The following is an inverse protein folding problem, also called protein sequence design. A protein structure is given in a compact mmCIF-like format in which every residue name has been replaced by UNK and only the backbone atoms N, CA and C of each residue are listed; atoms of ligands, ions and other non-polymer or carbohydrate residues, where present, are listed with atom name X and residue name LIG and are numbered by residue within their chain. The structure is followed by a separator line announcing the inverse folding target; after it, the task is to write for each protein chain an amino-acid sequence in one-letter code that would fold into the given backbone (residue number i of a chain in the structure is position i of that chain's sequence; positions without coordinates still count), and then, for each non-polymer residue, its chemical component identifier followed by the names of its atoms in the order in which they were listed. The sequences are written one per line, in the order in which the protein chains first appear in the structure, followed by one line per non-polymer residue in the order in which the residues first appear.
data_IF_848956781368
#
_entry.id   IF_848956781368
#
_cell.length_a   1.000
_cell.length_b   1.000
_cell.length_c   1.000
_cell.angle_alpha   90.00
_cell.angle_beta   90.00
_cell.angle_gamma   90.00
#
_symmetry.space_group_name_H-M   'P 1'
#
loop_
_entity.id
_entity.type
_entity.pdbx_description
1 polymer ?
#
# COMPACT_ATOMS: atom_id res chain seq x y z
N UNK A 1 18.93 -8.61 -20.45
CA UNK A 1 18.27 -9.68 -20.35
C UNK A 1 19.16 -9.61 -22.12
N UNK A 2 20.42 -10.23 -22.32
CA UNK A 2 20.79 -10.59 -23.27
C UNK A 2 20.17 -11.97 -24.38
N UNK A 3 20.12 -11.43 -25.43
CA UNK A 3 19.19 -12.57 -26.79
C UNK A 3 19.56 -14.02 -26.49
N UNK A 4 20.69 -14.34 -25.85
CA UNK A 4 20.90 -15.49 -25.56
C UNK A 4 20.14 -15.90 -24.03
N UNK A 5 20.38 -15.20 -23.23
CA UNK A 5 19.61 -15.53 -21.91
C UNK A 5 17.84 -15.43 -22.00
N UNK A 6 17.39 -14.83 -23.53
CA UNK A 6 16.34 -14.77 -23.52
C UNK A 6 15.39 -15.87 -24.12
N UNK A 7 16.60 -16.74 -25.52
CA UNK A 7 16.43 -18.04 -25.82
C UNK A 7 16.36 -18.96 -25.04
N UNK A 8 16.79 -18.66 -23.55
CA UNK A 8 17.33 -19.80 -22.27
C UNK A 8 15.98 -19.61 -21.91
N UNK A 9 15.50 -18.88 -21.35
CA UNK A 9 14.34 -18.32 -20.52
C UNK A 9 12.60 -19.09 -21.47
N UNK A 10 12.68 -18.36 -22.87
CA UNK A 10 11.45 -18.31 -23.45
C UNK A 10 10.25 -19.54 -23.33
N UNK A 11 11.00 -20.76 -23.29
CA UNK A 11 10.01 -21.87 -23.12
C UNK A 11 9.42 -21.82 -21.55
N UNK A 12 10.14 -21.34 -20.28
CA UNK A 12 9.33 -20.71 -19.23
C UNK A 12 8.67 -19.43 -19.69
N UNK A 13 8.90 -18.56 -20.18
CA UNK A 13 7.99 -17.38 -20.36
C UNK A 13 6.92 -17.52 -21.57
N UNK A 14 7.37 -18.14 -22.60
CA UNK A 14 6.20 -18.83 -23.04
C UNK A 14 4.54 -19.29 -22.55
N UNK A 15 5.13 -20.40 -21.85
CA UNK A 15 4.29 -20.94 -20.58
C UNK A 15 3.38 -20.00 -19.45
N UNK A 16 4.09 -18.97 -19.06
CA UNK A 16 4.15 -17.87 -18.43
C UNK A 16 2.62 -17.46 -19.18
N UNK A 17 3.43 -16.48 -20.26
CA UNK A 17 2.68 -15.94 -21.19
C UNK A 17 1.37 -16.52 -21.66
N UNK A 18 1.33 -17.36 -22.13
CA UNK A 18 0.01 -18.84 -22.40
C UNK A 18 -0.91 -18.57 -21.49
N UNK A 19 -0.76 -19.20 -19.70
CA UNK A 19 -1.10 -18.68 -18.92
C UNK A 19 -1.87 -17.28 -18.43
N UNK A 20 -1.33 -16.24 -18.22
CA UNK A 20 -1.58 -15.19 -18.49
C UNK A 20 -2.74 -14.67 -19.07
N UNK A 21 -2.34 -14.66 -20.21
CA UNK A 21 -2.90 -14.28 -21.76
C UNK A 21 -3.90 -15.36 -22.00
N UNK A 22 -4.48 -16.36 -21.60
CA UNK A 22 -5.44 -17.88 -21.70
C UNK A 22 -6.52 -17.41 -22.11
N UNK A 23 -6.95 -15.75 -21.32
CA UNK A 23 -8.14 -15.21 -21.43
C UNK A 23 -8.84 -14.19 -22.58
N UNK A 24 -7.44 -14.35 -23.25
CA UNK A 24 -7.79 -13.35 -24.64
C UNK A 24 -8.37 -14.40 -25.86
N UNK A 25 -9.38 -13.98 -26.59
CA UNK A 25 -9.76 -14.88 -27.69
C UNK A 25 -9.32 -15.22 -28.60
N UNK A 26 -8.65 -14.00 -29.11
CA UNK A 26 -7.56 -14.61 -30.10
C UNK A 26 -6.47 -15.15 -30.44
N UNK A 27 -6.20 -15.62 -30.93
CA UNK A 27 -4.97 -16.17 -31.04
C UNK A 27 -3.73 -14.91 -31.30
N UNK A 28 -4.07 -14.38 -32.05
CA UNK A 28 -3.10 -13.36 -32.36
C UNK A 28 -2.59 -11.86 -31.52
N UNK A 29 -3.82 -11.79 -30.53
CA UNK A 29 -4.05 -10.56 -29.46
C UNK A 29 -2.80 -11.92 -27.93
N UNK A 30 -2.58 -13.13 -27.96
CA UNK A 30 -2.01 -14.02 -27.23
C UNK A 30 -0.38 -13.85 -27.93
N UNK A 31 -0.54 -14.30 -28.91
CA UNK A 31 0.96 -14.21 -29.87
C UNK A 31 1.94 -12.91 -29.56
N UNK A 32 0.88 -11.54 -29.96
CA UNK A 32 1.45 -10.19 -29.64
C UNK A 32 1.51 -9.89 -28.41
N UNK A 33 0.82 -10.27 -27.12
CA UNK A 33 1.17 -10.19 -25.96
C UNK A 33 2.23 -10.85 -25.48
N UNK A 34 2.81 -12.54 -25.74
CA UNK A 34 3.90 -13.16 -25.66
C UNK A 34 4.90 -11.95 -26.17
N UNK A 35 4.74 -11.73 -26.88
CA UNK A 35 6.08 -10.85 -28.12
C UNK A 35 6.14 -9.40 -27.48
N UNK A 36 5.23 -9.11 -26.74
CA UNK A 36 5.77 -7.72 -25.88
C UNK A 36 6.10 -8.12 -24.43
N UNK A 37 5.94 -8.93 -24.09
CA UNK A 37 6.48 -9.56 -22.51
C UNK A 37 7.65 -9.75 -23.55
N UNK A 38 8.43 -10.42 -24.83
CA UNK A 38 9.75 -10.42 -24.61
C UNK A 38 10.51 -9.10 -24.83
N UNK A 39 9.95 -8.22 -25.50
CA UNK A 39 9.95 -7.18 -25.80
C UNK A 39 10.43 -6.02 -24.84
N UNK A 40 9.84 -6.34 -23.44
CA UNK A 40 9.59 -5.50 -22.01
C UNK A 40 11.33 -6.34 -21.21
N UNK A 41 11.14 -7.45 -21.48
CA UNK A 41 12.75 -8.59 -20.78
C UNK A 41 13.67 -8.26 -21.44
N UNK A 42 13.44 -7.99 -23.19
CA UNK A 42 15.42 -7.92 -23.66
C UNK A 42 15.59 -6.71 -23.12
N UNK A 43 17.34 -6.87 -22.75
CA UNK A 43 18.02 -5.67 -22.14
C UNK A 43 17.79 -4.22 -23.06
N UNK A 44 18.36 -3.15 -22.65
CA UNK A 44 17.95 -1.60 -23.33
C UNK A 44 17.15 -0.61 -22.46
N UNK A 45 18.25 0.65 -22.61
CA UNK A 45 17.48 1.60 -21.46
C UNK A 45 16.20 1.84 -22.02
N UNK A 46 15.80 1.91 -23.12
CA UNK A 46 13.89 2.26 -23.62
C UNK A 46 13.31 1.34 -24.06
N UNK A 47 12.42 1.08 -23.12
CA UNK A 47 11.21 0.23 -23.45
C UNK A 47 9.92 0.80 -24.01
N UNK A 48 10.07 1.74 -24.98
CA UNK A 48 9.29 2.37 -25.74
C UNK A 48 8.70 1.23 -27.28
N UNK A 49 7.56 0.99 -27.99
CA UNK A 49 7.55 0.36 -28.96
C UNK A 49 8.68 0.14 -29.71
N UNK A 50 9.30 1.41 -30.05
CA UNK A 50 9.89 1.10 -31.45
C UNK A 50 11.21 0.53 -31.20
N UNK A 51 12.02 1.25 -30.13
CA UNK A 51 13.35 0.70 -29.67
C UNK A 51 13.12 -1.36 -29.00
N UNK A 52 11.70 -1.85 -28.64
CA UNK A 52 11.77 -3.19 -28.21
C UNK A 52 11.38 -3.57 -29.99
N UNK A 53 10.57 -3.12 -30.64
CA UNK A 53 10.27 -3.87 -31.74
C UNK A 53 11.27 -3.76 -32.61
N UNK A 54 13.04 -3.12 -32.70
CA UNK A 54 13.75 -3.28 -33.36
C UNK A 54 15.03 -4.45 -32.88
N UNK A 55 14.76 -4.54 -31.54
CA UNK A 55 15.55 -5.82 -30.45
C UNK A 55 14.46 -7.09 -30.89
N UNK A 56 13.58 -6.93 -31.42
CA UNK A 56 12.78 -8.52 -31.42
C UNK A 56 12.83 -8.56 -33.01
N UNK A 57 13.34 -7.63 -34.28
CA UNK A 57 13.18 -7.93 -35.51
C UNK A 57 11.68 -7.81 -35.82
N UNK A 58 10.89 -7.17 -35.23
CA UNK A 58 9.55 -7.12 -35.84
C UNK A 58 9.05 -5.48 -36.14
N UNK A 59 7.89 -5.22 -36.85
CA UNK A 59 7.49 -3.86 -36.49
C UNK A 59 6.40 -3.43 -35.61
N UNK A 60 7.10 -2.13 -35.22
CA UNK A 60 6.35 -1.31 -34.27
C UNK A 60 4.90 -1.65 -34.12
N UNK A 61 3.99 -1.61 -35.20
CA UNK A 61 3.04 -1.06 -35.37
C UNK A 61 2.22 -2.54 -34.76
N UNK A 62 3.58 -3.72 -34.84
CA UNK A 62 2.54 -4.75 -33.84
C UNK A 62 2.24 -4.53 -32.69
N UNK A 63 3.11 -4.31 -32.02
CA UNK A 63 3.32 -3.85 -30.64
C UNK A 63 2.59 -2.59 -29.85
N UNK A 64 2.22 -1.60 -31.00
CA UNK A 64 1.66 -0.85 -30.51
C UNK A 64 -0.03 -0.99 -30.72
N UNK A 65 -0.41 -1.99 -31.80
CA UNK A 65 -1.57 -2.16 -31.83
C UNK A 65 -2.17 -3.18 -31.04
N UNK A 66 -1.49 -3.91 -30.72
CA UNK A 66 -1.58 -5.03 -29.41
C UNK A 66 -1.96 -3.81 -27.73
N UNK A 67 -1.13 -3.30 -27.92
CA UNK A 67 -1.50 -2.42 -26.17
C UNK A 67 -2.59 -1.09 -26.38
N UNK A 68 -2.81 -0.66 -27.95
CA UNK A 68 -3.73 0.83 -28.08
C UNK A 68 -4.78 0.33 -28.47
N UNK A 69 -4.92 -0.44 -29.78
CA UNK A 69 -5.76 -0.73 -30.30
C UNK A 69 -6.56 -2.00 -30.19
N UNK A 70 -6.25 -3.16 -29.83
CA UNK A 70 -7.08 -4.45 -29.72
C UNK A 70 -7.26 -4.21 -28.74
N UNK A 71 -8.75 -5.12 -29.18
CA UNK A 71 -10.49 -4.66 -28.30
C UNK A 71 -10.44 -5.71 -26.85
N UNK A 72 -8.92 -6.60 -26.48
CA UNK A 72 -8.76 -7.05 -25.20
C UNK A 72 -9.11 -6.80 -24.05
N UNK A 73 -9.66 -7.99 -23.44
CA UNK A 73 -10.32 -7.51 -22.02
C UNK A 73 -9.25 -7.27 -20.88
N UNK A 74 -8.29 -6.52 -20.94
CA UNK A 74 -7.34 -6.17 -19.78
C UNK A 74 -7.43 -6.65 -18.64
N UNK A 75 -8.81 -6.64 -18.16
CA UNK A 75 -8.83 -6.37 -16.43
C UNK A 75 -9.01 -8.27 -16.40
N UNK A 76 -9.08 -9.11 -17.15
CA UNK A 76 -8.75 -10.15 -16.85
C UNK A 76 -6.88 -10.91 -16.84
N UNK A 77 -6.09 -9.71 -17.16
CA UNK A 77 -4.66 -10.31 -16.94
C UNK A 77 -4.26 -10.13 -15.56
N UNK A 78 -4.46 -8.52 -14.99
CA UNK A 78 -3.91 -8.67 -14.02
C UNK A 78 -4.91 -10.07 -12.91
N UNK A 79 -5.68 -10.10 -12.84
CA UNK A 79 -7.00 -11.19 -12.18
C UNK A 79 -6.05 -12.44 -12.40
N UNK A 80 -5.37 -13.05 -13.07
CA UNK A 80 -5.18 -13.92 -13.74
C UNK A 80 -3.43 -13.88 -13.38
N UNK A 81 -2.70 -12.84 -13.15
CA UNK A 81 -1.34 -12.73 -12.34
C UNK A 81 -1.62 -12.42 -10.88
N UNK A 82 -2.57 -12.00 -10.41
CA UNK A 82 -3.01 -12.30 -8.99
C UNK A 82 -3.25 -13.40 -8.50
N UNK A 83 -3.72 -14.19 -8.32
CA UNK A 83 -4.27 -15.49 -8.45
C UNK A 83 -3.17 -16.44 -8.62
N UNK A 84 -2.34 -16.51 -9.61
CA UNK A 84 -0.85 -16.59 -9.80
C UNK A 84 0.36 -16.00 -8.76
N UNK A 85 0.50 -15.37 -8.74
CA UNK A 85 0.92 -14.79 -7.65
C UNK A 85 0.91 -15.01 -6.31
N UNK A 86 -0.41 -15.59 -5.84
CA UNK A 86 -0.64 -15.63 -4.64
C UNK A 86 -0.35 -17.17 -4.19
N UNK A 87 -0.77 -18.20 -5.18
CA UNK A 87 -0.24 -19.40 -5.58
C UNK A 87 1.67 -19.72 -5.20
N UNK A 88 2.23 -18.71 -5.73
CA UNK A 88 3.90 -19.27 -6.01
C UNK A 88 4.89 -18.25 -4.79
N UNK A 89 4.39 -17.19 -4.51
CA UNK A 89 4.85 -16.34 -3.38
C UNK A 89 4.59 -16.77 -2.14
N UNK A 90 3.30 -17.47 -1.81
CA UNK A 90 2.74 -17.88 -0.33
C UNK A 90 2.71 -16.61 0.49
N UNK A 91 1.61 -15.36 -0.17
CA UNK A 91 1.75 -13.91 0.87
C UNK A 91 1.25 -14.24 1.84
N UNK A 92 1.70 -12.82 2.82
CA UNK A 92 1.70 -12.78 4.08
C UNK A 92 0.98 -11.41 4.57
N UNK A 93 0.92 -10.57 3.37
CA UNK A 93 0.09 -9.13 3.79
C UNK A 93 -0.47 -8.95 2.44
N UNK A 94 -1.37 -8.07 2.00
CA UNK A 94 -1.43 -6.83 1.25
C UNK A 94 -0.52 -5.36 1.39
N UNK A 95 -0.09 -5.12 0.42
CA UNK A 95 1.08 -4.00 0.22
C UNK A 95 0.84 -2.84 -0.31
N UNK A 96 0.08 -1.64 0.04
CA UNK A 96 -0.54 -0.70 -0.75
C UNK A 96 0.37 0.30 -0.70
N UNK A 97 1.07 0.84 -2.26
CA UNK A 97 1.83 1.99 -2.32
C UNK A 97 1.56 2.47 -3.55
N UNK A 98 2.85 3.73 -3.79
CA UNK A 98 1.98 4.66 -5.35
C UNK A 98 3.71 4.38 -5.72
N UNK A 99 3.69 4.72 -7.21
CA UNK A 99 4.78 5.19 -7.57
C UNK A 99 4.55 6.10 -8.55
N UNK A 100 5.45 7.29 -8.64
CA UNK A 100 5.30 8.63 -9.70
C UNK A 100 6.08 8.32 -10.37
N UNK A 101 5.39 8.75 -11.75
CA UNK A 101 6.37 8.61 -12.79
C UNK A 101 6.73 10.01 -13.44
N UNK A 102 7.61 10.20 -13.47
CA UNK A 102 8.04 11.84 -14.19
C UNK A 102 7.40 12.04 -15.79
N UNK A 103 6.83 12.91 -16.28
CA UNK A 103 6.73 13.52 -17.12
C UNK A 103 6.77 14.73 -17.61
N UNK A 104 7.11 14.73 -18.82
CA UNK A 104 7.41 16.32 -19.26
C UNK A 104 5.83 16.83 -20.14
N UNK A 105 5.75 17.39 -19.64
CA UNK A 105 4.34 18.32 -20.92
C UNK A 105 2.93 17.71 -20.03
N UNK A 106 1.71 18.26 -20.41
CA UNK A 106 0.34 18.03 -20.04
C UNK A 106 -0.55 17.05 -20.68
N UNK A 107 -0.50 16.41 -21.85
CA UNK A 107 -1.07 15.87 -22.72
C UNK A 107 -1.03 14.10 -21.96
N UNK A 108 -0.33 13.88 -21.46
CA UNK A 108 -0.38 12.48 -20.63
C UNK A 108 -1.61 12.07 -19.65
N UNK A 109 -2.23 10.88 -19.38
CA UNK A 109 -3.25 11.12 -19.20
C UNK A 109 -3.38 10.59 -17.55
N UNK A 110 -4.09 11.56 -17.13
CA UNK A 110 -3.90 11.96 -15.06
C UNK A 110 -2.21 12.92 -14.93
N UNK A 111 -1.88 13.37 -15.76
CA UNK A 111 -0.57 14.24 -15.28
C UNK A 111 -0.84 15.46 -14.63
N UNK A 112 0.00 15.89 -13.37
CA UNK A 112 -0.12 16.99 -12.61
C UNK A 112 0.98 16.95 -11.62
N UNK A 113 1.27 18.21 -11.54
CA UNK A 113 1.85 18.92 -10.18
C UNK A 113 1.73 18.58 -9.28
N UNK A 114 2.40 17.09 -8.77
CA UNK A 114 2.16 16.25 -7.65
C UNK A 114 3.66 16.12 -6.97
N UNK A 115 3.70 15.32 -5.23
CA UNK A 115 5.09 14.82 -5.08
C UNK A 115 5.53 13.59 -6.01
N UNK A 116 6.32 13.36 -6.28
CA UNK A 116 7.02 12.37 -7.10
C UNK A 116 8.17 11.67 -6.57
N UNK A 117 8.45 10.92 -6.05
CA UNK A 117 9.16 9.47 -5.11
C UNK A 117 10.11 9.80 -6.15
N UNK A 118 10.18 9.26 -7.08
CA UNK A 118 11.35 9.24 -8.40
C UNK A 118 11.83 10.85 -8.49
N UNK A 119 11.14 11.49 -8.63
CA UNK A 119 11.92 13.12 -8.28
C UNK A 119 12.70 13.73 -6.82
N UNK A 120 11.84 13.18 -5.75
CA UNK A 120 12.19 13.54 -4.45
C UNK A 120 11.92 14.92 -4.57
N UNK A 121 10.84 15.13 -5.02
CA UNK A 121 10.08 16.59 -4.83
C UNK A 121 8.55 16.87 -5.70
N UNK A 122 7.98 17.89 -5.52
CA UNK A 122 6.82 18.75 -6.17
C UNK A 122 7.20 18.26 -7.65
N UNK A 123 6.48 17.37 -8.95
CA UNK A 123 7.39 17.88 -10.50
C UNK A 123 6.00 17.33 -11.18
N UNK A 124 5.89 17.54 -12.15
CA UNK A 124 5.50 16.84 -13.03
C UNK A 124 4.64 15.62 -13.09
N UNK A 125 4.14 14.75 -13.07
CA UNK A 125 4.13 13.23 -12.75
C UNK A 125 3.36 12.34 -12.98
N UNK A 126 2.62 11.22 -13.54
CA UNK A 126 1.56 10.31 -13.50
C UNK A 126 2.13 9.59 -11.90
N UNK A 127 0.81 9.45 -11.51
CA UNK A 127 0.57 8.24 -10.03
C UNK A 127 0.22 7.04 -10.08
N UNK A 128 1.06 5.94 -10.16
CA UNK A 128 0.12 4.94 -10.26
C UNK A 128 0.25 3.94 -8.95
N UNK A 129 -1.23 4.06 -8.53
CA UNK A 129 -1.55 3.42 -6.69
C UNK A 129 -1.47 1.70 -6.99
N UNK A 130 -1.13 1.02 -6.46
CA UNK A 130 -0.76 -0.18 -6.46
C UNK A 130 -1.01 -1.29 -4.88
N UNK A 131 -1.85 -1.75 -5.50
CA UNK A 131 -1.87 -3.51 -4.29
C UNK A 131 -0.92 -4.30 -4.58
N UNK A 132 -0.43 -4.67 -3.79
CA UNK A 132 0.91 -5.73 -4.03
C UNK A 132 0.65 -6.87 -2.81
N UNK A 133 0.74 -8.25 -3.18
CA UNK A 133 1.35 -9.34 -2.42
C UNK A 133 2.41 -9.53 -2.00
N UNK A 134 2.40 -9.55 -0.80
CA UNK A 134 4.41 -9.71 0.04
C UNK A 134 4.40 -10.63 0.50
N UNK A 135 5.56 -10.89 0.54
CA UNK A 135 5.85 -12.49 1.54
C UNK A 135 7.55 -11.42 1.74
N UNK A 136 8.41 -12.73 2.83
CA UNK A 136 9.70 -12.37 3.21
C UNK A 136 10.92 -12.91 1.68
N UNK A 137 10.34 -13.30 0.98
CA UNK A 137 11.07 -13.47 -0.19
C UNK A 137 10.84 -13.29 -1.45
N UNK A 138 9.49 -13.07 -1.47
CA UNK A 138 9.23 -11.89 -3.02
C UNK A 138 7.63 -10.96 -2.72
N UNK A 139 7.55 -9.71 -3.82
CA UNK A 139 6.48 -9.25 -3.68
C UNK A 139 6.10 -9.00 -5.34
N UNK A 140 4.93 -9.64 -5.64
CA UNK A 140 4.15 -9.13 -6.91
C UNK A 140 3.05 -8.52 -6.74
N UNK A 141 3.21 -6.99 -7.68
CA UNK A 141 2.16 -6.08 -7.90
C UNK A 141 0.70 -7.05 -8.61
N UNK A 142 -0.26 -6.76 -7.98
CA UNK A 142 -1.63 -7.59 -8.57
C UNK A 142 -2.76 -6.74 -9.21
N UNK A 143 -2.51 -5.43 -8.67
CA UNK A 143 -3.56 -4.24 -8.92
C UNK A 143 -2.50 -3.19 -9.37
N UNK A 144 -3.34 -2.49 -10.07
CA UNK A 144 -2.65 -1.00 -10.74
C UNK A 144 -3.27 0.01 -11.25
N UNK A 145 -4.08 0.56 -10.28
CA UNK A 145 -4.82 2.09 -11.58
C UNK A 145 -3.87 3.37 -10.95
N UNK A 146 -4.10 3.98 -12.22
CA UNK A 146 -4.02 5.32 -12.66
C UNK A 146 -4.85 6.36 -11.23
N UNK A 147 -3.84 6.80 -10.83
CA UNK A 147 -4.44 7.97 -10.47
C UNK A 147 -4.91 9.29 -11.25
N UNK A 148 -6.28 9.52 -11.12
CA UNK A 148 -7.04 10.80 -11.99
C UNK A 148 -6.96 11.92 -10.79
N UNK A 149 -6.20 13.32 -10.87
CA UNK A 149 -6.08 14.54 -9.70
C UNK A 149 -7.52 15.35 -9.98
N UNK A 150 -7.73 15.90 -9.20
CA UNK A 150 -8.80 16.54 -9.41
C UNK A 150 -9.31 17.74 -10.71
N UNK A 151 -7.71 17.83 -11.26
CA UNK A 151 -7.95 18.86 -12.65
C UNK A 151 -7.89 17.90 -13.63
N UNK A 152 -8.32 16.64 -13.64
CA UNK A 152 -8.56 15.96 -14.73
C UNK A 152 -9.76 15.31 -14.37
N UNK A 153 -11.27 16.09 -13.73
CA UNK A 153 -12.42 15.58 -13.27
C UNK A 153 -12.85 16.89 -13.44
N UNK A 154 -13.90 16.98 -14.26
CA UNK A 154 -14.67 18.30 -14.61
C UNK A 154 -15.73 18.22 -13.94
N UNK A 155 -16.54 17.32 -13.15
CA UNK A 155 -17.65 17.39 -11.99
C UNK A 155 -17.22 17.76 -10.80
N UNK A 156 -15.41 18.44 -10.77
CA UNK A 156 -14.77 18.97 -9.60
C UNK A 156 -15.41 20.48 -10.43
N UNK A 157 -15.18 20.97 -11.26
CA UNK A 157 -15.32 22.32 -11.61
C UNK A 157 -16.24 22.89 -12.06
N UNK A 158 -17.60 22.72 -11.36
CA UNK A 158 -19.21 22.65 -11.99
C UNK A 158 -18.87 24.49 -11.74
N UNK A 159 -18.67 25.17 -11.21
CA UNK A 159 -18.66 26.83 -10.95
C UNK A 159 -17.82 27.12 -12.76
N UNK A 160 -17.12 26.74 -13.18
CA UNK A 160 -16.16 27.34 -14.41
C UNK A 160 -16.72 26.34 -15.50
N UNK A 161 -17.21 26.55 -16.13
CA UNK A 161 -18.25 25.86 -17.28
C UNK A 161 -16.89 25.64 -18.39
N UNK A 162 -15.67 26.62 -18.58
CA UNK A 162 -14.90 26.80 -19.41
C UNK A 162 -13.89 25.59 -19.08
N UNK A 163 -13.49 25.97 -17.60
CA UNK A 163 -12.38 25.49 -17.20
C UNK A 163 -12.92 23.27 -17.58
N UNK A 164 -14.32 23.09 -17.39
CA UNK A 164 -15.01 22.03 -17.24
C UNK A 164 -15.16 21.61 -18.65
N UNK A 165 -15.51 22.37 -19.40
CA UNK A 165 -15.09 22.00 -20.93
C UNK A 165 -13.60 21.52 -21.39
N UNK A 166 -12.62 22.35 -20.87
CA UNK A 166 -11.60 22.11 -21.21
C UNK A 166 -11.16 20.75 -20.42
N UNK A 167 -11.12 20.31 -19.69
CA UNK A 167 -11.06 18.99 -18.73
C UNK A 167 -11.44 17.73 -19.55
N UNK A 168 -13.13 18.12 -20.08
CA UNK A 168 -13.55 17.11 -20.85
C UNK A 168 -12.96 16.89 -22.39
N UNK A 169 -12.35 17.94 -22.92
CA UNK A 169 -11.84 17.65 -24.66
C UNK A 169 -10.22 16.93 -24.04
N UNK A 170 -9.94 17.29 -22.90
CA UNK A 170 -8.39 16.92 -22.73
C UNK A 170 -8.58 15.35 -22.15
N UNK A 171 -9.48 14.89 -21.43
CA UNK A 171 -9.96 13.71 -21.01
C UNK A 171 -10.38 12.52 -22.18
N UNK A 172 -10.71 13.04 -23.13
CA UNK A 172 -11.49 12.72 -24.76
C UNK A 172 -9.94 12.17 -25.51
N UNK A 173 -9.30 13.63 -25.58
CA UNK A 173 -7.98 13.26 -26.66
C UNK A 173 -7.23 11.88 -25.75
N UNK A 174 -6.83 12.14 -24.48
CA UNK A 174 -6.00 11.08 -23.44
C UNK A 174 -7.25 9.94 -23.67
N UNK A 175 -7.69 9.49 -24.09
CA UNK A 175 -8.68 8.68 -24.34
C UNK A 175 -8.89 7.46 -22.27
N UNK A 176 -9.27 8.59 -21.75
CA UNK A 176 -9.76 8.34 -20.73
C UNK A 176 -11.48 8.30 -20.73
N UNK A 177 -11.52 6.74 -19.61
CA UNK A 177 -13.37 6.24 -20.06
C UNK A 177 -14.07 7.39 -19.34
N UNK A 178 -15.61 7.61 -19.68
CA UNK A 178 -16.31 8.27 -18.53
C UNK A 178 -16.62 7.76 -17.24
N UNK A 179 -16.46 6.61 -16.90
CA UNK A 179 -16.23 6.46 -15.52
C UNK A 179 -15.04 6.27 -14.59
N UNK A 180 -14.22 6.83 -15.46
CA UNK A 180 -12.98 7.38 -14.51
C UNK A 180 -12.63 8.51 -14.23
N UNK A 181 -13.32 8.98 -12.86
CA UNK A 181 -12.97 10.14 -12.04
C UNK A 181 -12.33 10.59 -11.20
N UNK A 182 -11.93 11.78 -10.93
CA UNK A 182 -11.02 12.00 -9.41
C UNK A 182 -11.59 11.02 -8.66
N UNK A 183 -10.64 10.19 -7.56
CA UNK A 183 -10.99 9.44 -6.22
C UNK A 183 -9.75 9.68 -5.72
N UNK A 184 -9.73 9.84 -4.07
CA UNK A 184 -8.37 10.03 -3.38
C UNK A 184 -7.84 8.59 -3.54
N UNK A 185 -6.68 8.49 -3.09
CA UNK A 185 -5.71 7.41 -3.55
C UNK A 185 -6.38 7.12 -2.60
N UNK A 186 -6.04 7.05 -1.41
CA UNK A 186 -6.99 5.82 0.14
C UNK A 186 -8.47 5.55 -0.13
N UNK A 187 -8.91 6.11 -1.18
CA UNK A 187 -10.36 5.32 -1.31
C UNK A 187 -9.81 4.15 -2.28
N UNK A 188 -9.57 4.58 -3.10
CA UNK A 188 -9.05 3.96 -4.66
C UNK A 188 -8.03 2.77 -4.48
N UNK A 189 -7.31 2.73 -3.07
CA UNK A 189 -6.89 1.80 -2.89
C UNK A 189 -7.85 0.61 -1.74
N UNK A 190 -8.67 1.57 -1.21
CA UNK A 190 -10.06 0.40 -0.54
C UNK A 190 -10.82 -0.20 -1.56
N UNK A 191 -10.60 0.40 -2.87
CA UNK A 191 -11.50 -0.12 -3.98
C UNK A 191 -11.17 -1.40 -4.39
N UNK A 192 -9.21 -0.90 -4.84
CA UNK A 192 -8.75 -1.69 -5.21
C UNK A 192 -8.82 -3.41 -4.13
N UNK A 193 -8.69 -3.36 -2.76
CA UNK A 193 -8.37 -4.02 -1.93
C UNK A 193 -9.92 -4.73 -1.97
N UNK A 194 -11.63 -4.55 -2.09
CA UNK A 194 -12.66 -4.87 -2.56
C UNK A 194 -12.48 -6.04 -3.55
N UNK A 195 -12.08 -5.37 -4.96
CA UNK A 195 -11.69 -6.14 -5.99
C UNK A 195 -10.90 -7.56 -5.93
N UNK A 196 -9.88 -6.99 -5.92
CA UNK A 196 -8.97 -8.28 -5.63
C UNK A 196 -9.15 -9.49 -4.41
N UNK A 197 -10.09 -8.49 -3.21
CA UNK A 197 -10.78 -9.93 -2.37
C UNK A 197 -12.11 -10.82 -2.56
N UNK A 198 -12.91 -9.51 -2.64
CA UNK A 198 -14.51 -10.10 -3.29
C UNK A 198 -14.25 -10.77 -4.54
N UNK A 199 -14.12 -10.01 -5.80
CA UNK A 199 -14.07 -10.18 -7.54
C UNK A 199 -13.14 -11.50 -7.82
N UNK A 200 -11.53 -11.31 -7.55
CA UNK A 200 -10.84 -12.40 -7.55
C UNK A 200 -10.25 -13.28 -6.34
N UNK A 201 -11.05 -12.99 -5.61
CA UNK A 201 -11.17 -14.33 -4.42
C UNK A 201 -10.06 -14.26 -4.04
N UNK A 202 -9.05 -13.20 -3.96
CA UNK A 202 -7.62 -13.87 -3.04
C UNK A 202 -7.94 -13.80 -1.29
N UNK A 203 -6.85 -14.36 -0.60
CA UNK A 203 -6.84 -15.00 0.77
C UNK A 203 -6.92 -13.13 1.61
N UNK A 204 -7.40 -13.93 2.78
CA UNK A 204 -8.02 -12.67 3.24
C UNK A 204 -6.60 -12.01 4.42
N UNK A 205 -5.42 -11.21 3.85
CA UNK A 205 -4.69 -11.20 4.53
C UNK A 205 -4.43 -9.84 5.33
N UNK A 206 -3.48 -9.53 5.88
CA UNK A 206 -3.35 -8.25 6.88
C UNK A 206 -2.94 -7.04 5.60
N UNK A 207 -3.07 -5.84 6.13
CA UNK A 207 -2.45 -4.70 4.90
C UNK A 207 -2.21 -4.03 5.75
N UNK A 208 -0.64 -3.33 4.94
CA UNK A 208 0.47 -2.67 5.07
C UNK A 208 0.69 -1.62 4.14
N UNK A 209 0.73 -0.52 4.75
CA UNK A 209 0.58 0.69 3.97
C UNK A 209 1.95 1.96 4.41
N UNK A 210 2.45 2.99 3.74
CA UNK A 210 3.32 3.61 4.51
C UNK A 210 2.35 5.08 5.04
N UNK A 211 2.91 5.94 5.63
CA UNK A 211 2.29 7.08 6.03
C UNK A 211 1.58 8.01 5.45
N UNK A 212 1.61 8.18 3.83
CA UNK A 212 0.74 8.45 3.14
C UNK A 212 -0.62 8.08 2.40
N UNK A 213 -0.77 6.71 3.28
CA UNK A 213 -2.17 6.53 3.51
C UNK A 213 -2.82 6.25 4.52
N UNK A 214 -1.59 5.52 5.75
CA UNK A 214 -2.06 5.35 6.99
C UNK A 214 -2.14 6.54 8.04
N UNK A 215 -1.92 7.72 7.60
CA UNK A 215 -2.26 8.90 8.09
C UNK A 215 -3.68 9.62 7.69
N UNK A 216 -4.55 9.19 6.45
CA UNK A 216 -5.61 9.15 6.58
C UNK A 216 -6.26 8.45 7.50
N UNK A 217 -7.75 8.96 8.30
CA UNK A 217 -8.14 8.45 8.94
C UNK A 217 -9.58 7.24 8.64
N UNK A 218 -9.63 8.12 7.44
CA UNK A 218 -11.29 7.64 6.77
C UNK A 218 -10.76 6.20 5.69
N UNK A 219 -8.88 6.25 5.72
CA UNK A 219 -8.62 4.75 5.15
C UNK A 219 -8.58 3.54 6.12
N UNK A 220 -8.36 3.98 7.73
CA UNK A 220 -7.93 3.02 8.47
C UNK A 220 -9.20 2.65 9.25
N UNK A 221 -10.54 3.85 8.84
CA UNK A 221 -12.09 3.50 9.13
C UNK A 221 -12.46 2.27 8.23
N UNK A 222 -12.22 2.61 7.11
CA UNK A 222 -12.56 1.46 5.72
C UNK A 222 -12.37 0.38 5.70
N UNK A 223 -10.50 0.36 6.49
CA UNK A 223 -9.71 -0.73 6.28
C UNK A 223 -10.98 -1.54 7.70
N UNK A 224 -11.00 -1.09 8.73
CA UNK A 224 -11.85 -1.36 9.83
C UNK A 224 -13.30 -2.08 9.90
N UNK A 225 -13.83 -1.10 9.06
CA UNK A 225 -15.26 -1.46 8.31
C UNK A 225 -15.20 -2.76 7.83
N UNK A 226 -14.12 -2.80 6.88
CA UNK A 226 -13.67 -4.42 5.75
C UNK A 226 -13.26 -6.11 6.79
N UNK A 227 -13.33 -5.70 8.05
CA UNK A 227 -12.87 -6.49 9.09
C UNK A 227 -11.46 -6.93 8.83
N UNK A 228 -10.56 -6.26 8.15
CA UNK A 228 -9.57 -5.92 7.55
C UNK A 228 -8.31 -5.89 8.51
N UNK A 229 -7.44 -6.72 9.04
CA UNK A 229 -6.45 -6.69 9.72
C UNK A 229 -5.32 -5.43 9.57
N UNK A 230 -4.43 -4.61 9.79
CA UNK A 230 -3.59 -3.85 9.24
C UNK A 230 -2.50 -3.45 10.45
N UNK A 231 -1.36 -3.00 9.97
CA UNK A 231 -0.77 -2.08 10.25
C UNK A 231 -0.03 -1.02 9.22
N UNK A 232 -0.19 0.07 9.59
CA UNK A 232 -0.16 1.47 8.27
C UNK A 232 0.54 2.59 9.27
N UNK A 233 2.18 3.00 8.55
CA UNK A 233 2.88 3.78 9.35
C UNK A 233 1.61 5.42 9.37
N UNK A 234 2.64 6.02 10.14
CA UNK A 234 1.75 7.36 10.42
C UNK A 234 2.59 8.41 11.13
N UNK A 235 2.22 9.47 10.74
CA UNK A 235 3.47 10.52 11.08
C UNK A 235 3.32 11.00 12.61
N UNK A 236 4.79 10.22 13.06
CA UNK A 236 4.77 10.68 14.50
C UNK A 236 3.68 12.23 15.39
N UNK A 237 3.56 13.08 14.67
CA UNK A 237 2.44 14.27 15.09
C UNK A 237 1.14 13.72 15.07
N UNK A 238 0.86 12.66 14.40
CA UNK A 238 -0.89 12.25 14.77
C UNK A 238 -1.07 12.01 15.65
N UNK A 239 -2.15 12.41 16.03
CA UNK A 239 -2.66 13.04 17.69
C UNK A 239 -3.31 11.71 18.37
N UNK A 240 -3.04 11.16 19.44
CA UNK A 240 -3.89 10.51 19.95
C UNK A 240 -4.13 10.37 21.35
N UNK A 241 -5.26 9.97 22.58
CA UNK A 241 -5.17 9.97 23.73
C UNK A 241 -4.28 8.51 24.03
N UNK A 242 -3.65 8.41 25.26
CA UNK A 242 -3.87 7.22 26.16
C UNK A 242 -4.54 6.30 25.97
N UNK A 243 -3.92 5.05 25.89
CA UNK A 243 -5.37 3.59 25.62
C UNK A 243 -5.80 3.73 26.67
N UNK A 244 -5.86 4.07 27.90
CA UNK A 244 -6.53 3.95 29.59
C UNK A 244 -7.38 4.91 29.73
N UNK A 245 -7.34 6.20 28.54
CA UNK A 245 -8.19 7.35 28.99
C UNK A 245 -9.60 6.98 28.55
N UNK A 246 -10.39 7.26 29.43
CA UNK A 246 -12.20 7.28 29.28
C UNK A 246 -12.31 8.79 28.89
N UNK A 247 -13.66 8.74 28.60
CA UNK A 247 -14.10 10.26 28.36
C UNK A 247 -15.18 9.89 29.90
N UNK A 248 -15.22 11.49 30.08
CA UNK A 248 -15.95 11.59 31.30
C UNK A 248 -17.18 13.05 30.83
N UNK A 249 -18.16 12.46 31.43
CA UNK A 249 -19.15 13.44 31.50
C UNK A 249 -19.77 14.35 32.79
N UNK A 250 -19.22 15.76 32.40
CA UNK A 250 -19.15 16.64 33.62
C UNK A 250 -20.87 16.51 34.05
N UNK A 251 -20.92 16.36 35.43
CA UNK A 251 -22.29 17.06 36.19
C UNK A 251 -23.07 17.77 35.76
N UNK A 252 -24.22 17.90 35.19
CA UNK A 252 -25.23 18.68 34.38
C UNK A 252 -25.60 19.64 36.00
N UNK A 253 -25.24 20.64 35.68
CA UNK A 253 -26.06 22.17 36.38
C UNK A 253 -27.47 22.37 36.71
N UNK A 254 -28.03 21.93 35.20
CA UNK A 254 -29.25 22.55 35.33
C UNK A 254 -29.64 23.71 34.03
N UNK A 255 -28.72 24.47 33.70
CA UNK A 255 -28.44 25.21 32.86
C UNK A 255 -27.83 25.28 31.98
N UNK A 256 -28.76 25.69 30.73
CA UNK A 256 -27.79 25.29 29.24
C UNK A 256 -27.74 24.09 28.25
N UNK A 257 -26.89 23.62 27.68
CA UNK A 257 -27.44 22.46 27.33
C UNK A 257 -26.27 21.01 28.03
N UNK A 258 -27.27 20.44 28.25
CA UNK A 258 -26.74 19.12 28.69
C UNK A 258 -25.15 19.20 28.19
N UNK A 259 -24.01 18.67 28.83
CA UNK A 259 -22.52 18.26 28.83
C UNK A 259 -22.51 17.09 28.28
N UNK A 260 -21.86 17.22 27.09
CA UNK A 260 -21.63 15.76 26.08
C UNK A 260 -20.00 15.05 27.02
N UNK A 261 -20.05 13.88 26.56
CA UNK A 261 -18.75 12.84 27.23
C UNK A 261 -17.79 13.76 26.74
N UNK A 262 -16.27 14.10 26.96
CA UNK A 262 -15.21 14.00 26.84
C UNK A 262 -13.91 14.41 27.32
N UNK A 263 -13.17 13.14 27.03
CA UNK A 263 -11.97 13.11 27.59
C UNK A 263 -11.25 14.83 28.14
N UNK A 264 -10.67 14.20 29.62
CA UNK A 264 -10.64 15.37 30.36
C UNK A 264 -8.89 15.96 30.40
N UNK A 265 -8.12 15.15 29.60
CA UNK A 265 -7.04 15.19 29.19
C UNK A 265 -7.11 15.36 27.85
N UNK A 266 -6.38 16.78 27.34
CA UNK A 266 -6.15 17.01 25.57
C UNK A 266 -5.71 16.00 25.26
N UNK A 267 -5.41 15.55 24.09
CA UNK A 267 -4.43 14.50 23.05
C UNK A 267 -3.30 15.37 22.83
N UNK A 268 -2.36 14.40 22.58
CA UNK A 268 -1.43 14.18 22.05
C UNK A 268 -0.53 14.01 20.98
N UNK A 269 0.47 14.15 20.77
CA UNK A 269 1.38 13.26 19.29
C UNK A 269 1.75 11.91 20.02
N UNK A 270 1.62 11.22 19.08
CA UNK A 270 2.07 9.63 18.78
C UNK A 270 3.69 10.04 19.43
N UNK A 271 4.35 10.56 19.18
CA UNK A 271 5.82 11.35 19.90
C UNK A 271 5.71 11.45 21.22
N UNK A 272 5.65 12.22 21.41
CA UNK A 272 4.86 12.43 23.08
C UNK A 272 4.69 11.20 24.21
N UNK A 273 3.75 10.41 23.24
CA UNK A 273 3.48 9.66 24.05
C UNK A 273 4.38 8.26 24.15
N UNK A 274 5.19 8.31 22.97
CA UNK A 274 6.42 7.06 22.94
C UNK A 274 7.20 7.49 23.83
N UNK A 275 7.88 9.08 23.55
CA UNK A 275 8.79 9.46 24.74
C UNK A 275 8.26 9.06 26.26
N UNK A 276 7.09 9.45 26.84
CA UNK A 276 6.77 9.67 27.70
C UNK A 276 6.87 7.78 28.35
N UNK A 277 6.81 6.93 27.97
CA UNK A 277 6.80 5.09 27.53
C UNK A 277 8.08 5.34 27.71
N UNK A 278 9.52 6.08 26.87
CA UNK A 278 10.62 5.86 27.40
C UNK A 278 11.46 4.74 26.93
N UNK A 279 12.26 4.55 26.23
CA UNK A 279 13.23 3.25 25.72
C UNK A 279 13.30 2.25 26.57
N UNK A 280 13.25 2.19 27.66
CA UNK A 280 13.30 1.09 29.17
C UNK A 280 12.17 0.11 28.55
N UNK A 281 11.08 0.75 27.78
CA UNK A 281 10.02 -0.32 27.59
C UNK A 281 9.91 -0.65 26.31
N UNK A 282 11.05 -1.04 25.81
CA UNK A 282 11.10 -1.45 23.90
C UNK A 282 11.40 -2.89 24.46
N UNK A 283 11.00 -3.37 23.48
CA UNK A 283 11.55 -4.75 23.29
C UNK A 283 12.46 -4.73 21.78
N UNK A 284 13.42 -5.58 21.95
CA UNK A 284 14.26 -6.18 20.55
C UNK A 284 13.74 -6.82 20.05
N UNK A 285 13.65 -6.93 18.57
CA UNK A 285 13.09 -8.03 17.67
C UNK A 285 14.25 -7.74 16.44
N UNK A 286 14.30 -8.77 16.47
CA UNK A 286 15.19 -9.83 15.25
C UNK A 286 14.43 -10.41 14.08
N UNK A 287 14.35 -10.13 12.88
CA UNK A 287 13.27 -10.42 12.16
C UNK A 287 13.77 -11.32 10.50
N UNK A 288 15.37 -10.24 10.23
CA UNK A 288 15.55 -11.13 9.23
C UNK A 288 17.55 -11.01 9.11
N UNK A 289 17.98 -12.03 8.39
CA UNK A 289 19.26 -12.19 8.07
C UNK A 289 19.23 -11.44 6.88
N UNK A 290 20.04 -9.87 6.99
CA UNK A 290 20.67 -8.69 6.17
C UNK A 290 21.70 -9.23 5.13
N UNK A 291 22.09 -8.49 4.38
CA UNK A 291 23.11 -8.70 3.14
C UNK A 291 24.60 -8.23 3.37
N UNK A 292 24.56 -7.18 4.77
CA UNK A 292 25.49 -6.66 5.24
C UNK A 292 26.47 -6.89 6.27
N UNK A 293 27.17 -7.76 6.52
CA UNK A 293 27.83 -8.18 7.67
C UNK A 293 29.03 -6.86 8.27
N UNK A 294 28.82 -6.51 9.57
CA UNK A 294 30.20 -5.88 10.06
C UNK A 294 30.43 -6.41 11.30
N UNK A 295 31.90 -5.56 11.52
CA UNK A 295 32.77 -5.87 12.71
C UNK A 295 31.81 -5.92 14.10
N UNK A 296 30.82 -5.21 14.50
CA UNK A 296 29.36 -5.22 15.14
C UNK A 296 28.43 -6.15 14.94
N UNK A 297 28.03 -6.54 13.66
CA UNK A 297 27.50 -7.38 12.93
C UNK A 297 27.98 -8.27 12.43
N UNK A 298 28.22 -9.57 13.13
CA UNK A 298 29.30 -10.20 11.45
C UNK A 298 27.78 -11.38 11.07
N UNK A 299 26.63 -11.54 12.24
CA UNK A 299 25.61 -12.07 11.83
C UNK A 299 24.42 -11.24 10.31
N UNK A 300 25.03 -10.25 10.31
CA UNK A 300 24.26 -9.57 9.53
C UNK A 300 22.58 -9.20 10.03
N UNK A 301 22.24 -9.11 11.14
CA UNK A 301 20.76 -9.62 11.73
C UNK A 301 20.31 -8.36 11.72
N UNK A 302 19.26 -7.93 11.26
CA UNK A 302 18.40 -7.22 11.01
C UNK A 302 17.51 -6.88 12.34
N UNK A 303 17.91 -6.01 13.13
CA UNK A 303 17.06 -6.05 14.47
C UNK A 303 17.03 -4.55 14.98
N UNK A 304 16.01 -4.00 15.36
CA UNK A 304 15.57 -2.97 16.11
C UNK A 304 15.20 -2.99 17.98
N UNK A 305 14.68 -1.95 17.80
CA UNK A 305 14.07 -2.05 19.22
C UNK A 305 12.94 -1.62 19.36
N UNK A 306 11.62 -1.93 19.73
CA UNK A 306 10.02 -1.70 19.44
C UNK A 306 9.25 -1.31 20.81
N UNK A 307 8.39 -0.42 20.71
CA UNK A 307 7.37 -0.32 21.86
C UNK A 307 6.28 -0.35 21.21
N UNK A 308 5.85 -0.98 21.72
CA UNK A 308 3.87 -1.03 21.71
C UNK A 308 3.45 -0.40 23.09
N UNK A 309 1.93 0.42 22.38
CA UNK A 309 1.25 0.92 23.25
C UNK A 309 -0.35 0.73 23.23
N UNK A 310 -0.70 1.12 24.01
CA UNK A 310 -2.45 1.36 23.65
C UNK A 310 -2.40 2.57 23.41
N UNK A 311 -3.54 3.12 22.27
CA UNK A 311 -4.03 4.59 22.21
C UNK A 311 -4.91 4.69 21.54
N UNK A 312 -6.15 5.85 21.87
CA UNK A 312 -6.69 6.08 21.19
C UNK A 312 -7.14 7.08 20.26
N UNK A 313 -6.75 7.25 18.55
CA UNK A 313 -6.48 8.56 17.91
C UNK A 313 -7.35 9.79 18.29
N UNK A 314 -6.78 10.55 17.94
CA UNK A 314 -7.56 11.82 18.55
C UNK A 314 -7.82 12.45 17.21
N UNK A 315 -8.74 12.26 16.10
CA UNK A 315 -8.98 12.84 15.27
C UNK A 315 -10.60 13.63 14.57
N UNK A 316 -11.24 13.99 14.63
CA UNK A 316 -12.56 14.79 14.33
C UNK A 316 -13.61 13.59 13.51
N UNK A 317 -12.81 13.32 12.62
CA UNK A 317 -13.17 11.99 11.79
C UNK A 317 -13.76 11.02 12.26
N UNK A 318 -13.30 10.59 13.49
CA UNK A 318 -12.95 9.16 14.04
C UNK A 318 -14.57 8.63 14.60
N UNK A 319 -15.51 7.71 14.11
CA UNK A 319 -16.83 7.79 14.89
C UNK A 319 -15.91 6.97 16.23
N UNK A 320 -17.05 8.04 17.41
CA UNK A 320 -17.08 7.48 18.81
C UNK A 320 -17.99 6.86 19.09
N UNK A 321 -17.96 5.83 20.53
CA UNK A 321 -19.17 4.87 20.79
C UNK A 321 -20.11 5.95 21.04
N UNK A 322 -21.09 4.62 21.81
CA UNK A 322 -22.33 5.65 22.62
C UNK A 322 -21.66 5.79 23.94
N UNK A 323 -21.04 5.63 24.58
CA UNK A 323 -20.39 6.22 26.19
C UNK A 323 -19.21 7.65 25.70
N UNK A 324 -19.19 8.08 24.47
CA UNK A 324 -18.05 9.05 23.59
C UNK A 324 -16.79 8.52 23.92
N UNK A 325 -16.28 7.07 23.68
CA UNK A 325 -15.09 6.72 23.57
C UNK A 325 -14.15 6.54 22.01
N UNK A 326 -13.18 6.79 22.08
CA UNK A 326 -12.56 6.60 20.63
C UNK A 326 -11.89 5.23 20.84
N UNK A 327 -11.85 4.66 19.58
CA UNK A 327 -11.70 3.11 19.29
C UNK A 327 -10.05 3.05 20.31
N UNK A 328 -9.65 1.91 20.41
CA UNK A 328 -8.34 2.23 20.94
C UNK A 328 -7.83 0.74 19.99
N UNK A 329 -6.27 1.23 19.46
CA UNK A 329 -5.60 0.66 18.72
C UNK A 329 -4.22 0.77 19.09
N UNK A 330 -3.86 -0.37 18.63
CA UNK A 330 -1.80 -0.50 19.15
C UNK A 330 -1.53 0.33 18.22
N UNK A 331 0.08 1.46 19.05
CA UNK A 331 0.51 1.57 18.17
C UNK A 331 2.23 1.34 18.47
N UNK A 332 2.44 0.99 17.54
CA UNK A 332 4.28 0.01 17.23
C UNK A 332 5.11 1.42 16.82
N UNK A 333 6.01 1.65 17.72
CA UNK A 333 7.22 2.66 17.61
C UNK A 333 8.37 1.65 17.49
N UNK A 334 9.03 1.95 16.38
CA UNK A 334 10.77 1.87 15.92
C UNK A 334 11.48 2.51 17.18
N UNK A 335 12.22 2.27 18.03
CA UNK A 335 13.29 2.81 18.74
C UNK A 335 14.63 2.49 18.37
N UNK A 336 15.24 3.03 17.39
CA UNK A 336 16.52 2.04 17.62
C UNK A 336 17.70 2.47 18.17
N UNK A 337 18.56 1.04 18.90
CA UNK A 337 19.06 1.33 20.36
C UNK A 337 20.32 2.93 20.17
N UNK A 338 20.77 2.54 18.70
CA UNK A 338 21.65 4.34 18.93
C UNK A 338 20.98 5.65 18.90
N UNK A 339 19.34 5.77 18.46
CA UNK A 339 18.48 6.73 18.64
C UNK A 339 18.32 7.52 19.80
N UNK A 340 18.44 8.79 19.78
CA UNK A 340 17.78 9.17 20.90
C UNK A 340 16.23 9.49 20.81
N UNK A 341 15.57 9.51 19.92
CA UNK A 341 14.27 9.92 19.80
C UNK A 341 13.77 8.71 18.30
N UNK A 342 12.64 8.03 18.97
CA UNK A 342 11.68 7.21 18.17
C UNK A 342 11.55 7.55 16.72
N UNK A 343 11.97 6.78 15.52
CA UNK A 343 11.94 7.18 14.16
C UNK A 343 10.51 6.93 13.35
N UNK A 344 10.26 5.66 13.90
CA UNK A 344 9.00 5.32 13.06
C UNK A 344 7.97 4.97 13.95
N UNK A 345 6.82 5.21 13.35
CA UNK A 345 5.35 4.79 14.18
C UNK A 345 4.45 4.76 13.27
N UNK A 346 3.73 3.31 13.89
CA UNK A 346 2.44 2.39 13.18
C UNK A 346 1.15 2.40 13.81
N UNK A 347 0.34 2.54 13.41
CA UNK A 347 -0.85 1.89 14.01
C UNK A 347 -1.29 0.51 13.07
N UNK A 348 -1.68 -0.04 14.89
CA UNK A 348 -2.72 -1.50 14.25
C UNK A 348 -3.93 -1.69 15.49
N UNK A 349 -4.79 -2.32 14.54
CA UNK A 349 -6.43 -2.61 14.76
C UNK A 349 -6.22 -3.76 15.90
N UNK A 350 -5.41 -4.35 15.88
CA UNK A 350 -5.59 -5.68 17.15
C UNK A 350 -4.01 -6.67 16.66
N UNK A 351 -3.44 -6.75 18.30
CA UNK A 351 -2.26 -7.64 18.25
C UNK A 351 -2.14 -8.77 17.33
N UNK A 352 -1.22 -8.50 16.51
CA UNK A 352 -0.97 -9.02 15.21
C UNK A 352 -0.46 -10.84 16.29
N UNK A 353 -1.12 -11.58 16.01
CA UNK A 353 -1.13 -13.20 16.59
C UNK A 353 -0.46 -13.51 15.64
N UNK A 354 1.03 -14.20 16.32
CA UNK A 354 1.86 -15.04 15.69
C UNK A 354 1.57 -16.18 15.44
N UNK A 355 1.54 -16.80 13.79
CA UNK A 355 1.42 -18.26 13.46
C UNK A 355 2.94 -18.33 13.21
N UNK A 356 3.46 -19.22 13.86
CA UNK A 356 4.91 -20.19 13.87
C UNK A 356 4.71 -20.79 12.45
N UNK A 357 5.86 -20.58 11.89
CA UNK A 357 6.77 -21.63 10.57
C UNK A 357 7.79 -21.14 10.72
N UNK A 358 8.72 -22.64 11.14
CA UNK A 358 10.15 -22.72 10.89
C UNK A 358 10.52 -23.04 9.33
N UNK A 359 11.58 -22.12 9.11
CA UNK A 359 12.07 -22.17 7.38
C UNK A 359 13.19 -21.55 7.33
N UNK A 360 14.32 -21.72 7.43
CA UNK A 360 15.68 -21.11 7.10
C UNK A 360 15.44 -20.83 5.02
N UNK A 361 15.46 -19.55 5.31
CA UNK A 361 15.37 -18.97 3.75
C UNK A 361 16.84 -17.68 3.32
N UNK A 362 16.98 -17.79 2.70
CA UNK A 362 17.75 -16.67 2.18
C UNK A 362 17.61 -15.71 1.22
N UNK A 363 17.81 -14.54 1.28
CA UNK A 363 17.71 -13.17 0.77
C UNK A 363 16.56 -13.13 -0.44
N UNK A 364 15.76 -11.90 -0.60
CA UNK A 364 15.49 -10.67 -0.95
C UNK A 364 15.31 -9.32 -0.34
N UNK A 365 15.76 -8.17 -1.26
CA UNK A 365 15.27 -6.89 -0.16
C UNK A 365 14.19 -6.42 -0.92
N UNK A 366 12.79 -6.23 -0.17
CA UNK A 366 12.21 -5.11 -0.63
C UNK A 366 11.18 -5.10 1.46
N UNK A 367 10.83 -4.29 1.55
CA UNK A 367 10.47 -4.01 2.96
C UNK A 367 10.78 -3.86 4.17
N UNK A 368 11.11 -3.03 5.06
CA UNK A 368 11.34 -2.77 6.03
C UNK A 368 10.48 -2.98 7.31
N UNK A 369 9.45 -3.34 7.16
CA UNK A 369 8.72 -4.06 8.55
C UNK A 369 8.36 -5.06 8.65
N UNK A 370 8.93 -5.52 10.30
CA UNK A 370 8.90 -6.65 11.00
C UNK A 370 7.23 -6.78 11.66
N UNK A 371 6.51 -7.37 11.11
CA UNK A 371 4.71 -7.89 11.42
C UNK A 371 5.42 -9.16 12.15
N UNK A 372 5.91 -9.37 12.70
CA UNK A 372 6.40 -11.30 13.04
C UNK A 372 6.76 -11.87 14.35
N UNK A 373 6.84 -10.56 15.22
CA UNK A 373 7.16 -11.21 16.74
C UNK A 373 6.85 -9.93 17.39
N UNK A 374 5.59 -9.84 17.94
CA UNK A 374 5.19 -9.30 19.28
C UNK A 374 3.76 -8.81 19.72
N UNK A 375 3.80 -10.06 20.28
CA UNK A 375 2.40 -10.54 21.28
C UNK A 375 3.23 -11.87 21.92
N UNK A 376 3.48 -11.80 23.27
CA UNK A 376 3.40 -12.91 24.88
C UNK A 376 3.50 -11.98 25.36
N UNK A 377 2.89 -12.34 26.79
CA UNK A 377 3.12 -11.66 28.80
C UNK A 377 2.04 -10.52 28.73
N UNK A 378 0.83 -10.80 28.84
CA UNK A 378 0.03 -10.03 30.03
C UNK A 378 -0.05 -10.97 31.35
N UNK A 379 -0.12 -10.71 32.51
CA UNK A 379 -0.31 -12.00 33.77
C UNK A 379 -1.04 -12.26 33.89
N UNK A 380 -1.54 -13.81 34.06
CA UNK A 380 -2.67 -14.66 34.06
C UNK A 380 -2.76 -14.33 35.74
N UNK A 381 -3.81 -13.58 36.01
CA UNK A 381 -4.14 -13.53 37.35
C UNK A 381 -5.33 -14.57 37.49
N UNK A 382 -4.50 -15.81 38.58
CA UNK A 382 -4.79 -16.85 39.04
C UNK A 382 -6.30 -16.28 39.67
N UNK A 383 -7.35 -16.62 39.40
CA UNK A 383 -8.98 -16.99 40.62
C UNK A 383 -8.82 -18.41 40.18
N UNK A 384 -8.39 -19.30 40.97
CA UNK A 384 -9.13 -20.79 41.63
C UNK A 384 -9.52 -20.18 43.22
N UNK A 385 -10.96 -21.02 43.28
CA UNK A 385 -11.37 -21.50 44.43
C UNK A 385 -11.52 -20.93 45.70
N UNK A 386 -12.68 -20.04 45.84
CA UNK A 386 -14.44 -21.01 46.67
C UNK A 386 -15.48 -20.49 46.15
#
# INVERSE_FOLDING_TARGET
MTPEEMEEVRPRLGAFAAEMLGSLARRDQRAKGELYLRGLMLDGKRKSMQPMAERLGVDHQQLQQFVSSSTWDYAKVPERLARWAAAHISPEAYAIDDVGFPKDGYDSPGVARMYCGALGKRGNCQIGVSVNLVSDRASSAVDWRLFLPEGWDDTKHTEDALLASAIRQRRAKAGIPETARHREKWRLALDMLDEVRRDWELPGLPVVADAGYGDATGFREGLTERGLTYAVAVKATTTAHPGDATPERPPYSGQGRPPVSAYPQPHTTLRVLALAAGQAATRTVTWRQGSKATKHNPRAEMRSQFLALRVRPANRSIRRAADGSLPECWLLVEWPPDSAEPTDFMVSQRGLVQRSAGSKTRKCGLTRSPMRSLVSSGPSSNLDAT
#
